data_IF_611770504177
#
_entry.id   IF_611770504177
#
_cell.length_a   1.000
_cell.length_b   1.000
_cell.length_c   1.000
_cell.angle_alpha   90.00
_cell.angle_beta   90.00
_cell.angle_gamma   90.00
#
_symmetry.space_group_name_H-M   'P 1'
#
loop_
_entity.id
_entity.type
_entity.pdbx_description
1 polymer ?
#
# COMPACT_ATOMS: atom_id res chain seq x y z
N UNK A 1 24.71 -19.75 41.32
CA UNK A 1 23.64 -19.18 41.72
C UNK A 1 22.98 -18.62 40.53
N UNK A 2 22.18 -19.55 39.25
CA UNK A 2 21.33 -19.45 38.77
C UNK A 2 20.48 -18.47 38.30
N UNK A 3 20.51 -17.16 38.14
CA UNK A 3 19.33 -15.92 37.79
C UNK A 3 18.25 -16.59 37.38
N UNK A 4 17.07 -17.17 37.54
CA UNK A 4 15.82 -17.92 37.05
C UNK A 4 15.48 -16.47 36.42
N UNK A 5 15.42 -16.21 34.60
CA UNK A 5 14.96 -15.39 34.00
C UNK A 5 13.52 -15.29 33.80
N UNK A 6 12.83 -14.09 34.73
CA UNK A 6 11.93 -13.08 34.66
C UNK A 6 11.41 -13.41 33.10
N UNK A 7 10.38 -13.78 32.78
CA UNK A 7 9.93 -13.06 31.36
C UNK A 7 9.57 -11.94 31.32
N UNK A 8 9.87 -11.03 30.55
CA UNK A 8 9.76 -9.73 29.99
C UNK A 8 10.98 -8.43 30.94
N UNK A 9 11.57 -8.95 31.98
CA UNK A 9 12.63 -8.32 31.93
C UNK A 9 13.54 -7.52 31.07
N UNK A 10 14.19 -6.27 31.24
CA UNK A 10 14.98 -5.46 30.65
C UNK A 10 16.05 -6.26 30.44
N UNK A 11 16.80 -6.32 29.23
CA UNK A 11 17.66 -6.78 28.71
C UNK A 11 18.19 -8.40 28.72
N UNK A 12 16.44 -9.11 28.46
CA UNK A 12 16.77 -10.43 28.11
C UNK A 12 15.80 -10.60 27.25
N UNK A 13 17.16 -11.56 26.01
CA UNK A 13 16.23 -12.08 24.57
C UNK A 13 14.89 -12.83 24.27
N UNK A 14 13.77 -11.63 25.02
CA UNK A 14 12.29 -11.88 24.62
C UNK A 14 12.09 -12.26 23.15
N UNK A 15 11.53 -13.32 22.83
CA UNK A 15 10.86 -13.01 21.50
C UNK A 15 9.89 -12.06 21.05
N UNK A 16 10.01 -11.71 20.01
CA UNK A 16 8.80 -11.01 19.92
C UNK A 16 7.27 -11.39 19.90
N UNK A 17 6.51 -10.54 20.72
CA UNK A 17 5.04 -10.86 21.03
C UNK A 17 4.48 -11.39 19.65
N UNK A 18 4.06 -10.87 19.04
CA UNK A 18 3.28 -11.74 17.61
C UNK A 18 4.26 -13.11 17.31
N UNK A 19 5.29 -13.02 17.28
CA UNK A 19 6.30 -14.59 16.59
C UNK A 19 5.61 -15.27 16.38
N UNK A 20 4.45 -15.95 17.41
CA UNK A 20 3.67 -17.49 16.88
C UNK A 20 2.98 -17.23 16.47
N UNK A 21 2.18 -15.92 15.98
CA UNK A 21 1.06 -15.69 14.73
C UNK A 21 1.72 -15.34 13.64
N UNK A 22 3.03 -15.12 13.43
CA UNK A 22 4.03 -14.73 12.17
C UNK A 22 4.09 -16.18 11.45
N UNK A 23 4.38 -17.07 12.17
CA UNK A 23 4.60 -18.22 11.76
C UNK A 23 3.91 -19.51 11.95
N UNK A 24 2.61 -19.01 11.85
CA UNK A 24 1.38 -19.90 11.90
C UNK A 24 0.68 -19.45 10.46
N UNK A 25 0.85 -18.02 10.30
CA UNK A 25 -0.11 -16.91 9.43
C UNK A 25 -1.43 -16.55 10.45
N UNK A 26 -1.13 -16.41 11.22
CA UNK A 26 -2.52 -15.78 11.95
C UNK A 26 -2.57 -14.51 12.39
N UNK A 27 -1.10 -13.73 12.61
CA UNK A 27 -0.84 -11.98 12.18
C UNK A 27 -1.66 -11.68 11.06
N UNK A 28 -2.52 -10.77 11.61
CA UNK A 28 -3.53 -10.29 10.49
C UNK A 28 -2.65 -8.91 9.80
N UNK A 29 -2.35 -8.85 8.06
CA UNK A 29 -1.71 -7.64 7.79
C UNK A 29 -2.74 -7.03 7.31
N UNK A 30 -2.45 -5.75 6.56
CA UNK A 30 -3.62 -4.70 6.03
C UNK A 30 -4.96 -5.88 4.41
N UNK A 31 -4.03 -6.76 4.00
CA UNK A 31 -4.59 -7.22 2.67
C UNK A 31 -5.41 -8.48 3.42
N UNK A 32 -4.94 -9.29 4.85
CA UNK A 32 -6.07 -10.04 5.20
C UNK A 32 -6.95 -9.71 5.93
N UNK A 33 -7.63 -8.48 5.52
CA UNK A 33 -8.65 -7.95 6.55
C UNK A 33 -10.14 -8.37 5.14
N UNK A 34 -10.94 -9.00 5.90
CA UNK A 34 -11.93 -9.42 4.86
C UNK A 34 -12.68 -7.95 4.12
N UNK A 35 -12.80 -8.09 2.92
CA UNK A 35 -13.12 -7.00 1.91
C UNK A 35 -14.73 -7.19 2.12
N UNK A 36 -15.29 -5.65 2.45
CA UNK A 36 -16.39 -5.01 2.18
C UNK A 36 -17.22 -5.68 1.05
N UNK A 37 -18.95 -5.90 1.44
CA UNK A 37 -19.26 -6.34 0.00
C UNK A 37 -19.23 -4.78 -1.12
N UNK A 38 -18.60 -4.79 -2.14
CA UNK A 38 -18.45 -3.80 -3.42
C UNK A 38 -17.57 -2.63 -3.06
N UNK A 39 -16.76 -3.76 -2.45
CA UNK A 39 -14.85 -3.22 -2.60
C UNK A 39 -14.46 -2.98 -3.86
N UNK A 40 -13.99 -2.24 -4.58
CA UNK A 40 -12.92 -1.85 -5.62
C UNK A 40 -11.53 -2.24 -5.44
N UNK A 41 -11.02 -2.74 -6.59
CA UNK A 41 -9.60 -2.76 -6.55
C UNK A 41 -8.88 -1.69 -7.44
N UNK A 42 -7.86 -0.71 -6.85
CA UNK A 42 -7.18 -0.42 -7.78
C UNK A 42 -5.53 -0.87 -8.33
N UNK A 43 -5.27 -0.28 -9.35
CA UNK A 43 -4.04 -0.49 -10.50
C UNK A 43 -3.63 1.01 -10.62
N UNK A 44 -2.34 0.30 -10.54
CA UNK A 44 -1.51 2.00 -11.29
C UNK A 44 -0.92 1.96 -12.38
N UNK A 45 -0.94 2.64 -13.56
CA UNK A 45 -0.21 3.07 -14.92
C UNK A 45 1.03 3.88 -14.32
N UNK A 46 2.14 2.89 -14.73
CA UNK A 46 3.56 3.26 -14.30
C UNK A 46 4.60 3.92 -15.79
N UNK A 47 4.97 5.11 -15.38
CA UNK A 47 5.78 5.00 -16.60
C UNK A 47 7.23 4.56 -16.94
N UNK A 48 6.92 4.12 -18.25
CA UNK A 48 8.11 3.42 -18.51
C UNK A 48 9.55 3.95 -19.33
N UNK A 49 9.59 5.11 -19.16
CA UNK A 49 10.49 6.03 -19.09
C UNK A 49 10.95 6.55 -17.69
N UNK A 50 12.08 6.82 -17.39
CA UNK A 50 13.01 7.45 -16.57
C UNK A 50 12.59 9.21 -16.14
N UNK A 51 12.42 9.64 -17.36
CA UNK A 51 12.37 10.96 -17.62
C UNK A 51 11.97 11.12 -19.17
N UNK A 52 10.77 11.59 -19.60
CA UNK A 52 10.18 11.77 -20.32
C UNK A 52 8.50 13.42 -20.64
N UNK A 53 8.51 13.84 -21.15
CA UNK A 53 7.24 14.63 -20.98
C UNK A 53 6.34 13.52 -21.70
N UNK A 54 5.49 13.49 -20.87
CA UNK A 54 3.74 12.93 -21.67
C UNK A 54 2.95 14.19 -22.73
N UNK A 55 3.48 13.63 -23.83
CA UNK A 55 2.79 14.20 -25.00
C UNK A 55 1.09 14.28 -25.12
N UNK A 56 0.62 12.76 -24.81
CA UNK A 56 -0.70 12.11 -24.85
C UNK A 56 -1.05 10.95 -23.80
N UNK A 57 -2.16 10.75 -23.69
CA UNK A 57 -2.36 9.20 -22.67
C UNK A 57 -3.77 8.94 -23.79
N UNK A 58 -4.10 7.65 -24.02
CA UNK A 58 -5.12 7.31 -24.83
C UNK A 58 -5.17 6.30 -23.87
N UNK A 59 -6.69 6.49 -22.98
CA UNK A 59 -7.38 5.17 -21.96
C UNK A 59 -8.36 5.13 -22.78
N UNK A 60 -9.14 4.87 -23.46
CA UNK A 60 -10.00 4.29 -24.42
C UNK A 60 -9.99 3.04 -24.05
N UNK A 61 -9.23 1.96 -24.56
CA UNK A 61 -9.06 0.45 -24.41
C UNK A 61 -9.14 0.33 -22.75
N UNK A 62 -8.43 1.13 -22.00
CA UNK A 62 -8.50 0.65 -20.26
C UNK A 62 -10.27 0.98 -19.90
N UNK A 63 -10.40 2.11 -20.71
CA UNK A 63 -12.37 2.87 -19.72
C UNK A 63 -13.21 1.06 -20.62
N UNK A 64 -12.75 1.02 -21.68
CA UNK A 64 -13.54 -0.36 -22.52
C UNK A 64 -13.58 -1.31 -21.90
N UNK A 65 -12.43 -1.63 -21.01
CA UNK A 65 -12.14 -3.39 -20.29
C UNK A 65 -13.23 -3.75 -19.49
N UNK A 66 -13.94 -4.63 -19.48
CA UNK A 66 -14.59 -5.11 -18.62
C UNK A 66 -14.11 -5.54 -16.98
N UNK A 67 -15.45 -4.82 -16.34
CA UNK A 67 -14.81 -4.39 -14.66
C UNK A 67 -14.53 -2.78 -14.57
N UNK A 68 -14.06 -2.05 -15.03
CA UNK A 68 -13.37 -0.86 -15.04
C UNK A 68 -14.57 0.07 -14.69
N UNK A 69 -14.13 0.39 -13.41
CA UNK A 69 -15.41 1.13 -12.94
C UNK A 69 -14.75 2.86 -13.15
N UNK A 70 -13.99 2.81 -13.33
CA UNK A 70 -13.63 4.23 -13.48
C UNK A 70 -11.45 4.20 -13.68
N UNK A 71 -11.45 5.25 -14.44
CA UNK A 71 -10.23 5.57 -15.08
C UNK A 71 -9.72 7.39 -14.48
N UNK A 72 -8.54 7.44 -13.54
CA UNK A 72 -8.78 8.61 -12.91
C UNK A 72 -6.90 8.64 -13.41
N UNK A 73 -6.89 10.40 -13.42
CA UNK A 73 -5.35 10.95 -13.97
C UNK A 73 -5.65 12.31 -13.14
N UNK A 74 -4.12 12.99 -13.48
CA UNK A 74 -4.00 14.02 -12.53
C UNK A 74 -5.16 15.11 -12.76
N UNK A 75 -6.02 15.10 -13.74
CA UNK A 75 -6.85 16.26 -14.39
C UNK A 75 -7.99 15.68 -12.64
N UNK A 76 -7.90 14.43 -12.42
CA UNK A 76 -9.17 14.00 -11.70
C UNK A 76 -9.20 14.43 -10.26
N UNK A 77 -8.10 15.16 -9.48
CA UNK A 77 -7.55 15.41 -8.12
C UNK A 77 -8.00 16.75 -7.83
N UNK A 78 -8.29 16.22 -6.75
CA UNK A 78 -9.51 17.97 -6.51
C UNK A 78 -8.37 19.01 -5.85
N UNK A 79 -8.16 20.07 -6.38
CA UNK A 79 -7.60 20.78 -5.78
C UNK A 79 -5.93 20.83 -5.88
N UNK A 80 -5.14 20.81 -5.41
CA UNK A 80 -3.72 21.12 -5.28
C UNK A 80 -2.77 19.57 -5.94
N UNK A 81 -2.59 19.18 -7.21
CA UNK A 81 -2.03 17.65 -6.78
C UNK A 81 -0.52 17.49 -6.64
N UNK A 82 -0.09 17.68 -5.02
CA UNK A 82 0.73 17.74 -4.97
C UNK A 82 0.56 17.23 -3.01
N UNK A 83 1.73 15.64 -2.63
CA UNK A 83 1.51 15.11 -1.59
C UNK A 83 3.09 15.24 -0.88
N UNK A 84 3.86 15.89 -1.51
CA UNK A 84 5.32 16.08 -1.19
C UNK A 84 5.71 16.92 -0.48
N UNK A 85 6.41 17.00 0.66
CA UNK A 85 6.85 17.53 1.62
C UNK A 85 7.34 19.36 1.58
N UNK A 86 8.14 19.05 0.32
CA UNK A 86 8.32 19.92 -0.39
C UNK A 86 7.56 20.76 -1.50
N UNK A 87 6.72 20.02 -1.87
CA UNK A 87 5.60 20.97 -3.15
C UNK A 87 6.48 19.97 -4.35
N UNK A 88 7.52 19.63 -4.47
CA UNK A 88 7.35 18.59 -5.93
C UNK A 88 7.13 16.70 -6.34
N UNK A 89 6.29 16.55 -4.96
CA UNK A 89 5.99 15.23 -5.66
C UNK A 89 4.54 15.19 -6.41
N UNK A 90 3.76 14.89 -6.98
CA UNK A 90 2.40 14.44 -7.69
C UNK A 90 1.84 13.38 -7.01
N UNK A 91 0.74 13.41 -6.61
CA UNK A 91 0.10 12.05 -6.30
C UNK A 91 -0.03 10.75 -7.22
#
# INVERSE_FOLDING_TARGET
>A
MARATRRGAIGTPEPHESAHLHVSGEARYTDDIPEPRGTLHAAIGMSERAHAVVKSIDLDPVRAAPGVVAVITAADVPGTNDIGVRGDDPI
#
